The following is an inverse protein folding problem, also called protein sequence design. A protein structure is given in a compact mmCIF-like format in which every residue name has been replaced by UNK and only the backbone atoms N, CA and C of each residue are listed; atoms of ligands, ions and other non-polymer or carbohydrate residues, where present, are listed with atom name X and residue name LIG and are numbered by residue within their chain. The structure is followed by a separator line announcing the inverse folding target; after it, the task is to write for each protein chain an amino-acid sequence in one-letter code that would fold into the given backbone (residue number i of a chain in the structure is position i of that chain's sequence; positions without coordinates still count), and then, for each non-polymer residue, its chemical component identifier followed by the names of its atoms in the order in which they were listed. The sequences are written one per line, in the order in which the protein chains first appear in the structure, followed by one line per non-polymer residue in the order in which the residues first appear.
data_IF_148283927578
#
_entry.id   IF_148283927578
#
_cell.length_a   1.000
_cell.length_b   1.000
_cell.length_c   1.000
_cell.angle_alpha   90.00
_cell.angle_beta   90.00
_cell.angle_gamma   90.00
#
_symmetry.space_group_name_H-M   'P 1'
#
loop_
_entity.id
_entity.type
_entity.pdbx_description
1 polymer ?
#
# COMPACT_ATOMS: atom_id res chain seq x y z
N UNK A 1 -14.62 -20.99 -6.62
CA UNK A 1 -13.61 -21.26 -5.65
C UNK A 1 -13.17 -19.76 -5.06
N UNK A 2 -13.51 -19.85 -3.58
CA UNK A 2 -13.29 -18.02 -2.65
C UNK A 2 -12.27 -17.73 -2.74
N UNK A 3 -12.02 -16.54 -2.93
CA UNK A 3 -10.68 -15.62 -2.18
C UNK A 3 -9.92 -16.39 -0.71
N UNK A 4 -9.01 -16.39 -1.25
CA UNK A 4 -8.06 -16.86 0.09
C UNK A 4 -8.00 -16.35 1.19
N UNK A 5 -8.75 -15.97 2.12
CA UNK A 5 -7.63 -15.22 3.40
C UNK A 5 -6.14 -14.74 3.47
N UNK A 6 -5.63 -13.73 3.36
CA UNK A 6 -4.23 -13.42 3.94
C UNK A 6 -4.61 -14.27 5.30
N UNK A 7 -3.58 -15.48 5.22
CA UNK A 7 -3.43 -15.76 6.62
C UNK A 7 -1.96 -15.27 7.58
N UNK A 8 -2.90 -14.60 8.08
CA UNK A 8 -2.54 -13.66 9.16
C UNK A 8 -2.76 -14.04 10.79
N UNK A 9 -2.12 -13.93 11.48
CA UNK A 9 -2.08 -13.69 13.22
C UNK A 9 -3.07 -12.78 13.21
N UNK A 10 -4.03 -12.63 13.92
CA UNK A 10 -4.59 -11.70 14.75
C UNK A 10 -4.35 -10.56 15.38
N UNK A 11 -3.12 -11.39 16.04
CA UNK A 11 -1.82 -10.06 16.55
C UNK A 11 -1.25 -9.26 16.08
N UNK A 12 -1.03 -9.49 14.89
CA UNK A 12 -0.24 -8.96 13.71
C UNK A 12 -0.85 -7.80 12.99
N UNK A 13 -2.27 -7.91 13.00
CA UNK A 13 -3.46 -7.11 12.14
C UNK A 13 -2.75 -5.18 12.37
N UNK A 14 -2.72 -5.26 13.84
CA UNK A 14 -2.53 -3.88 14.10
C UNK A 14 -0.79 -3.22 13.82
N UNK A 15 0.07 -3.99 13.84
CA UNK A 15 1.30 -3.93 13.27
C UNK A 15 1.39 -3.82 11.71
N UNK A 16 0.21 -4.78 10.89
CA UNK A 16 0.43 -4.76 9.42
C UNK A 16 -0.30 -3.30 8.92
N UNK A 17 -1.35 -2.98 9.57
CA UNK A 17 -2.14 -1.42 9.36
C UNK A 17 -0.97 -0.25 9.42
N UNK A 18 -0.43 -0.30 10.65
CA UNK A 18 0.47 0.75 10.84
C UNK A 18 2.01 0.96 10.15
N UNK A 19 2.41 -0.51 9.45
CA UNK A 19 3.41 -0.42 8.40
C UNK A 19 2.94 -0.16 7.24
N UNK A 20 1.68 -0.49 6.71
CA UNK A 20 0.82 0.16 5.54
C UNK A 20 0.76 1.79 5.45
N UNK A 21 0.33 2.21 6.63
CA UNK A 21 -0.29 3.47 7.01
C UNK A 21 0.84 4.24 6.99
N UNK A 22 2.56 3.94 7.76
CA UNK A 22 3.54 4.09 7.43
C UNK A 22 4.06 4.39 6.32
N UNK A 23 4.02 3.57 5.41
CA UNK A 23 4.77 3.18 4.03
C UNK A 23 3.78 4.16 3.06
N UNK A 24 2.90 4.42 3.59
CA UNK A 24 1.57 5.10 2.28
C UNK A 24 2.27 6.98 2.71
N UNK A 25 2.74 6.77 4.21
CA UNK A 25 2.97 8.24 4.14
C UNK A 25 3.87 8.64 3.68
N UNK A 26 4.96 7.43 3.81
CA UNK A 26 6.56 7.98 3.15
C UNK A 26 6.53 8.23 1.85
N UNK A 27 6.02 7.22 1.36
CA UNK A 27 5.64 7.15 -0.78
C UNK A 27 4.83 8.78 -0.76
N UNK A 28 3.62 9.46 0.23
CA UNK A 28 3.18 10.58 -0.21
C UNK A 28 4.15 11.46 -0.34
N UNK A 29 5.47 11.24 0.72
CA UNK A 29 6.23 12.46 0.95
C UNK A 29 7.71 12.41 0.11
N UNK A 30 8.22 11.37 -0.21
CA UNK A 30 9.19 11.28 -1.17
C UNK A 30 8.99 10.79 -2.64
N UNK A 31 7.18 10.55 -2.93
CA UNK A 31 7.04 9.96 -4.33
C UNK A 31 5.83 11.04 -4.73
N UNK A 32 5.52 12.23 -4.33
CA UNK A 32 4.38 12.93 -4.31
C UNK A 32 3.80 12.53 -6.05
N UNK A 33 4.93 12.63 -7.00
CA UNK A 33 4.30 12.96 -8.14
C UNK A 33 4.04 11.31 -9.04
N UNK A 34 4.42 10.38 -8.64
CA UNK A 34 4.78 9.23 -9.06
C UNK A 34 3.95 8.25 -7.93
N UNK A 35 3.85 8.19 -6.62
CA UNK A 35 2.90 7.11 -5.67
C UNK A 35 1.24 7.61 -6.37
N UNK A 36 0.57 8.92 -5.54
CA UNK A 36 -0.34 8.92 -5.51
C UNK A 36 -0.52 10.34 -6.35
N UNK A 37 -1.44 10.68 -7.83
CA UNK A 37 -1.48 12.02 -8.38
C UNK A 37 -3.10 12.18 -8.08
N UNK A 38 -2.72 13.51 -8.32
CA UNK A 38 -4.74 14.12 -8.56
C UNK A 38 -5.60 12.88 -9.73
N UNK A 39 -5.07 12.14 -10.11
CA UNK A 39 -6.00 11.46 -11.41
C UNK A 39 -6.29 10.19 -10.51
N UNK A 40 -5.35 9.35 -9.32
CA UNK A 40 -5.72 8.58 -8.60
C UNK A 40 -6.81 8.78 -7.67
N UNK A 41 -7.41 9.34 -6.97
CA UNK A 41 -8.12 9.86 -5.72
C UNK A 41 -9.14 11.07 -6.10
N UNK A 42 -10.83 11.24 -5.80
CA UNK A 42 -10.47 12.63 -5.74
C UNK A 42 -10.17 13.59 -4.77
N UNK A 43 -9.84 14.60 -5.13
CA UNK A 43 -9.28 15.96 -4.23
C UNK A 43 -10.52 17.07 -3.89
N UNK A 44 -10.18 17.88 -2.91
CA UNK A 44 -10.72 19.32 -2.62
C UNK A 44 -10.08 20.08 -2.68
N UNK A 45 -10.42 21.04 -3.76
CA UNK A 45 -10.12 22.24 -4.16
C UNK A 45 -10.75 23.59 -2.90
N UNK A 46 -10.11 23.47 -2.22
CA UNK A 46 -10.57 24.33 -0.66
C UNK A 46 -10.55 25.84 -1.08
N UNK A 47 -9.73 26.02 -2.10
CA UNK A 47 -9.42 27.44 -3.24
C UNK A 47 -11.25 27.76 -3.92
N UNK A 48 -11.57 27.38 -4.44
CA UNK A 48 -13.35 27.01 -5.29
C UNK A 48 -14.32 26.53 -4.29
N UNK A 49 -13.76 25.57 -3.16
CA UNK A 49 -14.91 24.77 -2.58
C UNK A 49 -15.35 23.95 -3.29
N UNK A 50 -14.68 23.34 -4.33
CA UNK A 50 -15.15 22.26 -5.19
C UNK A 50 -14.78 20.75 -4.67
N UNK A 51 -15.07 19.58 -5.12
CA UNK A 51 -14.44 18.52 -4.98
C UNK A 51 -14.09 17.92 -6.85
N UNK A 52 -12.96 17.97 -7.16
CA UNK A 52 -12.78 17.50 -8.52
C UNK A 52 -12.61 16.14 -8.01
N UNK A 53 -12.88 15.61 -9.32
CA UNK A 53 -12.97 13.91 -8.90
C UNK A 53 -11.33 13.36 -9.85
N UNK A 54 -11.05 12.33 -8.88
CA UNK A 54 -10.22 11.56 -10.02
C UNK A 54 -10.78 10.81 -11.25
N UNK A 55 -9.64 10.66 -11.87
CA UNK A 55 -9.92 10.21 -13.71
C UNK A 55 -9.79 8.57 -13.35
N UNK A 56 -9.95 7.99 -12.50
CA UNK A 56 -10.94 6.60 -12.23
C UNK A 56 -12.10 6.71 -12.66
N UNK A 57 -12.95 7.39 -12.42
CA UNK A 57 -14.34 7.88 -12.76
C UNK A 57 -14.45 7.67 -13.86
N UNK A 58 -13.33 8.23 -14.44
CA UNK A 58 -13.64 8.31 -16.25
C UNK A 58 -13.57 7.05 -17.32
N UNK A 59 -12.81 5.94 -16.67
CA UNK A 59 -12.71 4.45 -17.06
C UNK A 59 -13.08 3.66 -16.78
N UNK A 60 -14.98 3.72 -16.55
CA UNK A 60 -16.08 3.23 -16.55
C UNK A 60 -15.92 2.47 -15.21
N UNK A 61 -16.95 1.38 -15.15
CA UNK A 61 -17.45 0.78 -14.01
C UNK A 61 -16.11 0.35 -13.61
N UNK A 62 -15.71 -0.02 -12.27
CA UNK A 62 -14.53 -1.11 -11.78
C UNK A 62 -15.24 -2.51 -12.49
N UNK A 63 -14.56 -2.89 -13.45
CA UNK A 63 -14.13 -4.26 -13.59
C UNK A 63 -14.28 -5.31 -12.25
N UNK A 64 -15.20 -6.25 -12.41
CA UNK A 64 -14.83 -7.27 -11.15
C UNK A 64 -13.22 -7.86 -11.31
N UNK A 65 -13.05 -8.04 -10.14
CA UNK A 65 -11.73 -8.57 -10.16
C UNK A 65 -11.45 -10.50 -10.91
N UNK A 66 -11.09 -10.13 -12.15
CA UNK A 66 -10.87 -11.36 -13.35
C UNK A 66 -10.32 -12.42 -12.05
N UNK A 67 -10.58 -13.41 -12.01
CA UNK A 67 -9.13 -14.67 -11.50
C UNK A 67 -8.26 -14.74 -12.39
N UNK A 68 -7.30 -14.12 -11.78
CA UNK A 68 -5.56 -13.83 -12.26
C UNK A 68 -5.44 -15.55 -12.49
N UNK A 69 -5.30 -16.14 -13.63
CA UNK A 69 -4.38 -17.58 -13.77
C UNK A 69 -3.24 -17.62 -13.67
N UNK A 70 -2.49 -16.06 -13.49
CA UNK A 70 -1.27 -15.53 -13.64
C UNK A 70 -0.47 -16.38 -12.27
N UNK A 71 0.48 -16.99 -12.40
CA UNK A 71 1.73 -18.14 -11.46
C UNK A 71 1.95 -16.24 -10.03
N UNK A 72 1.09 -17.22 -9.21
CA UNK A 72 0.82 -16.56 -7.84
C UNK A 72 2.20 -16.25 -7.29
N UNK A 73 3.09 -16.49 -7.90
CA UNK A 73 4.59 -16.29 -6.96
C UNK A 73 5.34 -14.49 -7.66
N UNK A 74 5.74 -13.69 -6.35
CA UNK A 74 6.38 -13.00 -6.33
C UNK A 74 7.41 -12.94 -7.65
N UNK A 75 7.95 -12.22 -8.01
CA UNK A 75 9.56 -12.50 -9.32
C UNK A 75 10.42 -12.42 -8.19
N UNK A 76 11.76 -13.01 -8.48
CA UNK A 76 12.98 -13.66 -7.57
C UNK A 76 13.30 -11.97 -7.04
N UNK A 77 12.82 -11.35 -8.16
CA UNK A 77 13.98 -9.60 -7.61
C UNK A 77 12.88 -8.77 -6.86
N UNK A 78 11.55 -9.15 -6.89
CA UNK A 78 10.49 -8.82 -6.06
C UNK A 78 10.53 -8.73 -4.45
N UNK A 79 10.86 -10.70 -4.72
CA UNK A 79 11.07 -11.27 -3.04
C UNK A 79 12.51 -10.38 -2.77
N UNK A 80 13.51 -10.71 -3.18
CA UNK A 80 15.13 -9.85 -3.00
C UNK A 80 14.76 -8.48 -2.64
N UNK A 81 14.05 -7.69 -3.35
CA UNK A 81 13.42 -6.47 -2.54
C UNK A 81 12.90 -6.20 -0.96
N UNK A 82 11.85 -7.25 -1.23
CA UNK A 82 11.08 -7.25 -0.13
C UNK A 82 11.81 -7.78 1.55
N UNK A 83 12.62 -8.80 0.73
CA UNK A 83 13.78 -9.37 2.14
C UNK A 83 14.60 -8.09 2.31
N UNK A 84 15.27 -7.45 2.15
CA UNK A 84 16.13 -6.44 1.81
C UNK A 84 15.16 -5.22 2.99
N UNK A 85 14.38 -4.89 2.50
CA UNK A 85 13.65 -4.00 3.22
C UNK A 85 13.49 -4.42 4.66
N UNK A 86 12.59 -5.70 4.38
CA UNK A 86 12.17 -6.45 5.51
C UNK A 86 13.65 -6.65 6.90
N UNK A 87 14.41 -6.79 6.37
CA UNK A 87 16.05 -6.60 7.29
C UNK A 87 16.56 -5.19 7.33
N UNK A 88 16.87 -4.42 7.05
CA UNK A 88 17.02 -3.24 7.26
C UNK A 88 15.77 -2.60 8.27
N UNK A 89 14.83 -2.69 8.47
CA UNK A 89 14.10 -2.11 9.43
C UNK A 89 13.65 -2.96 10.50
N UNK A 90 14.13 -4.87 10.65
CA UNK A 90 14.34 -5.47 11.62
C UNK A 90 15.66 -5.60 12.34
N UNK A 91 16.61 -4.98 11.41
CA UNK A 91 17.94 -5.29 12.17
C UNK A 91 18.29 -3.94 12.59
N UNK A 92 17.67 -2.45 12.22
CA UNK A 92 17.91 -1.03 13.06
C UNK A 92 16.98 -1.36 14.32
N UNK A 93 17.89 -1.35 15.64
CA UNK A 93 17.13 -1.67 16.87
C UNK A 93 16.43 -0.84 17.36
N UNK A 94 14.96 -0.41 16.36
CA UNK A 94 13.88 0.83 17.20
C UNK A 94 12.52 0.10 17.89
N UNK A 95 12.89 -1.53 17.48
CA UNK A 95 12.00 -2.40 18.05
C UNK A 95 12.12 -2.67 20.02
N UNK A 96 13.34 -2.62 20.42
CA UNK A 96 14.17 -3.27 21.52
C UNK A 96 14.41 -1.80 22.37
N UNK A 97 14.24 -0.32 22.05
CA UNK A 97 14.27 0.67 22.68
C UNK A 97 12.91 1.21 22.95
N UNK A 98 11.88 0.47 22.66
CA UNK A 98 10.32 1.13 23.46
C UNK A 98 9.80 -0.20 24.95
N UNK A 99 10.44 -0.74 24.70
CA UNK A 99 10.37 -1.94 26.12
C UNK A 99 12.04 -1.45 27.04
N UNK A 100 11.83 -0.72 27.52
CA UNK A 100 12.38 -0.55 29.26
C UNK A 100 11.75 0.16 30.09
#
# INVERSE_FOLDING_TARGET
MGIMPIAINMERVDAVVLACCALHNFLRERSKTNYITESCVDYEDTINGIVRPGKWRETGNLLGLGRTNSNKNASSSAKQIRNAYKNYYNTIDIINTYVS
#
